data_IF_051026975483
#
_entry.id   IF_051026975483
#
_cell.length_a   1.000
_cell.length_b   1.000
_cell.length_c   1.000
_cell.angle_alpha   90.00
_cell.angle_beta   90.00
_cell.angle_gamma   90.00
#
_symmetry.space_group_name_H-M   'P 1'
#
loop_
_entity.id
_entity.type
_entity.pdbx_description
1 polymer ?
#
# COMPACT_ATOMS: atom_id res chain seq x y z
N UNK A 1 -13.96 18.80 7.40
CA UNK A 1 -15.10 18.64 7.21
C UNK A 1 -15.09 17.40 5.90
N UNK A 2 -15.51 16.54 6.26
CA UNK A 2 -16.09 15.22 5.59
C UNK A 2 -16.95 15.73 4.29
N UNK A 3 -16.88 15.77 3.26
CA UNK A 3 -18.00 15.76 2.49
C UNK A 3 -19.21 14.85 2.37
N UNK A 4 -20.39 15.10 2.02
CA UNK A 4 -21.64 14.59 2.48
C UNK A 4 -21.96 13.01 2.09
N UNK A 5 -21.44 13.27 0.85
CA UNK A 5 -21.40 11.98 -0.09
C UNK A 5 -20.58 10.35 -0.03
N UNK A 6 -19.71 10.68 1.40
CA UNK A 6 -18.91 9.48 2.23
C UNK A 6 -19.48 8.50 3.41
N UNK A 7 -20.75 9.57 3.48
CA UNK A 7 -20.99 8.20 4.56
C UNK A 7 -21.80 7.20 4.08
N UNK A 8 -23.11 7.26 2.46
CA UNK A 8 -23.17 5.99 2.17
C UNK A 8 -22.01 5.08 1.31
N UNK A 9 -21.13 5.96 1.20
CA UNK A 9 -20.13 4.90 0.44
C UNK A 9 -19.53 3.90 1.75
N UNK A 10 -19.15 4.30 3.06
CA UNK A 10 -18.64 3.19 4.25
C UNK A 10 -19.85 1.97 4.18
N UNK A 11 -21.05 2.50 4.22
CA UNK A 11 -21.97 1.48 4.22
C UNK A 11 -22.19 0.22 4.04
N UNK A 12 -21.67 0.54 2.42
CA UNK A 12 -21.77 -0.75 1.48
C UNK A 12 -20.27 -1.82 1.72
N UNK A 13 -19.50 -1.46 3.01
CA UNK A 13 -18.67 -2.46 2.93
C UNK A 13 -19.13 -3.64 4.00
N UNK A 14 -18.48 -4.98 3.78
CA UNK A 14 -18.80 -5.88 4.48
C UNK A 14 -18.48 -5.96 5.68
N UNK A 15 -18.67 -6.82 7.12
CA UNK A 15 -17.71 -6.85 8.35
C UNK A 15 -16.22 -6.99 8.31
N UNK A 16 -15.57 -8.43 7.25
CA UNK A 16 -14.50 -8.44 6.85
C UNK A 16 -13.78 -7.15 6.80
N UNK A 17 -14.51 -6.75 5.43
CA UNK A 17 -13.65 -5.66 4.49
C UNK A 17 -13.75 -4.41 5.48
N UNK A 18 -14.34 -3.91 6.45
CA UNK A 18 -13.97 -2.93 7.73
C UNK A 18 -13.28 -3.09 8.56
N UNK A 19 -13.46 -4.50 9.40
CA UNK A 19 -12.44 -4.81 10.32
C UNK A 19 -11.03 -4.71 9.76
N UNK A 20 -10.38 -5.33 8.63
CA UNK A 20 -8.99 -5.06 7.53
C UNK A 20 -8.95 -3.58 7.58
N UNK A 21 -9.72 -2.97 7.34
CA UNK A 21 -9.64 -1.54 6.82
C UNK A 21 -9.64 -0.70 8.45
N UNK A 22 -9.83 -1.16 9.17
CA UNK A 22 -9.81 -0.27 10.41
C UNK A 22 -8.49 -0.58 10.91
N UNK A 23 -8.20 -1.87 10.67
CA UNK A 23 -6.35 -3.01 11.02
C UNK A 23 -5.43 -1.32 10.52
N UNK A 24 -5.55 -1.25 9.12
CA UNK A 24 -5.22 -0.49 8.11
C UNK A 24 -5.35 1.01 8.79
N UNK A 25 -5.98 1.49 9.06
CA UNK A 25 -6.07 2.76 9.89
C UNK A 25 -5.69 3.06 10.96
N UNK A 26 -5.24 1.75 11.31
CA UNK A 26 -4.48 1.95 12.83
C UNK A 26 -3.20 1.75 12.40
N UNK A 27 -2.71 1.52 10.71
CA UNK A 27 -0.91 1.78 10.83
C UNK A 27 -0.38 -0.02 10.58
N UNK A 28 -1.71 -0.95 10.26
CA UNK A 28 -1.34 -2.05 9.99
C UNK A 28 -0.80 -2.05 8.84
N UNK A 29 0.25 -2.91 8.53
CA UNK A 29 0.34 -3.11 6.73
C UNK A 29 -0.34 -4.08 6.35
N UNK A 30 -0.91 -4.39 5.21
CA UNK A 30 -1.35 -5.88 4.78
C UNK A 30 -0.56 -6.77 5.07
N UNK A 31 0.93 -7.02 5.30
CA UNK A 31 1.75 -8.09 5.49
C UNK A 31 1.09 -8.03 7.11
N UNK A 32 0.99 -7.61 7.83
CA UNK A 32 0.93 -7.42 9.24
C UNK A 32 -0.46 -8.26 9.74
N UNK A 33 -2.03 -7.80 8.80
CA UNK A 33 -2.79 -8.14 8.81
C UNK A 33 -3.35 -9.56 8.66
N UNK A 34 -2.42 -9.72 7.51
CA UNK A 34 -2.45 -10.99 6.90
C UNK A 34 -2.43 -12.11 7.95
N UNK A 35 -0.94 -11.74 8.59
CA UNK A 35 -0.56 -12.93 9.97
C UNK A 35 -1.51 -12.52 11.05
N UNK A 36 -1.92 -11.14 11.33
CA UNK A 36 -3.14 -11.51 12.19
C UNK A 36 -4.11 -12.09 12.03
N UNK A 37 -4.29 -12.16 11.20
CA UNK A 37 -5.86 -12.70 10.41
C UNK A 37 -5.91 -14.55 9.86
N UNK A 38 -4.72 -14.77 9.74
CA UNK A 38 -4.61 -15.94 9.42
C UNK A 38 -4.67 -16.18 8.01
N UNK A 39 -4.42 -14.91 7.08
CA UNK A 39 -4.84 -14.99 5.79
C UNK A 39 -3.85 -14.82 4.84
N UNK A 40 -3.58 -14.84 3.93
CA UNK A 40 -2.61 -14.53 3.12
C UNK A 40 -2.82 -13.41 2.32
N UNK A 41 -1.51 -12.63 2.21
CA UNK A 41 -1.13 -11.31 1.64
C UNK A 41 -1.89 -10.81 0.37
N UNK A 42 -2.44 -11.79 -0.74
CA UNK A 42 -2.91 -11.75 -1.64
C UNK A 42 -4.42 -11.68 -1.33
N UNK A 43 -5.23 -12.40 -0.67
CA UNK A 43 -6.35 -12.25 0.34
C UNK A 43 -6.82 -10.58 0.71
N UNK A 44 -5.97 -10.29 1.40
CA UNK A 44 -6.27 -9.06 2.17
C UNK A 44 -6.03 -8.33 1.07
N UNK A 45 -5.44 -8.09 0.54
CA UNK A 45 -5.51 -7.35 -1.25
C UNK A 45 -6.28 -7.08 -2.01
N UNK A 46 -7.02 -8.18 -1.94
CA UNK A 46 -8.17 -8.86 -3.08
C UNK A 46 -9.16 -8.01 -2.35
N UNK A 47 -9.58 -8.01 -0.92
CA UNK A 47 -10.36 -7.13 -0.22
C UNK A 47 -10.26 -5.98 -0.11
N UNK A 48 -9.52 -5.02 0.06
CA UNK A 48 -9.37 -3.71 -0.36
C UNK A 48 -9.82 -3.35 -1.80
N UNK A 49 -9.30 -4.21 -2.81
CA UNK A 49 -9.39 -3.70 -4.01
C UNK A 49 -11.03 -3.92 -3.81
N UNK A 50 -11.90 -4.84 -3.29
CA UNK A 50 -13.21 -5.14 -3.11
C UNK A 50 -13.76 -3.96 -2.81
N UNK A 51 -13.41 -3.20 -1.40
CA UNK A 51 -13.82 -2.38 -0.53
C UNK A 51 -13.60 -0.79 -1.62
N UNK A 52 -12.44 -0.82 -2.50
CA UNK A 52 -12.48 0.37 -3.38
C UNK A 52 -13.47 0.29 -4.18
N UNK A 53 -13.69 -1.06 -5.16
CA UNK A 53 -15.19 -1.05 -5.63
C UNK A 53 -16.04 -0.68 -5.57
N UNK A 54 -16.49 -0.97 -4.19
CA UNK A 54 -17.96 -0.57 -3.64
C UNK A 54 -17.85 0.67 -3.12
N UNK A 55 -16.91 1.49 -2.33
CA UNK A 55 -16.89 2.43 -1.64
C UNK A 55 -16.73 3.72 -2.74
N UNK A 56 -15.97 3.59 -4.17
CA UNK A 56 -16.23 4.47 -4.95
C UNK A 56 -14.63 5.09 -5.17
N UNK A 57 -13.67 4.98 -3.68
CA UNK A 57 -12.60 6.22 -3.35
C UNK A 57 -11.55 5.10 -3.98
N UNK A 58 -10.60 6.19 -4.13
CA UNK A 58 -9.54 4.99 -5.40
C UNK A 58 -8.41 4.64 -3.76
N UNK A 59 -8.31 4.95 -2.97
CA UNK A 59 -7.48 4.59 -1.89
C UNK A 59 -7.95 4.08 -0.78
N UNK A 60 -7.31 2.68 -0.40
CA UNK A 60 -8.02 1.84 0.91
C UNK A 60 -7.48 2.70 1.89
N UNK A 61 -6.13 3.32 2.19
CA UNK A 61 -5.42 4.22 2.89
C UNK A 61 -6.91 5.02 3.51
N UNK A 62 -7.32 6.21 2.08
CA UNK A 62 -8.05 6.85 2.50
C UNK A 62 -9.99 6.37 3.23
N UNK A 63 -10.08 5.34 2.67
CA UNK A 63 -11.23 4.74 3.29
C UNK A 63 -11.14 4.56 4.68
N UNK A 64 -9.91 3.85 4.97
CA UNK A 64 -9.26 3.75 6.45
C UNK A 64 -9.69 4.78 7.16
N UNK A 65 -8.66 5.79 7.10
CA UNK A 65 -8.79 6.94 7.77
C UNK A 65 -10.48 7.67 7.83
N UNK A 66 -11.28 7.53 6.92
CA UNK A 66 -12.79 7.62 6.90
C UNK A 66 -13.12 6.65 8.14
N UNK A 67 -13.40 5.61 8.45
CA UNK A 67 -13.66 4.53 8.83
C UNK A 67 -13.06 4.83 10.15
N UNK A 68 -11.79 5.04 10.97
CA UNK A 68 -11.42 5.27 11.77
C UNK A 68 -11.83 6.61 12.21
N UNK A 69 -12.11 7.78 11.52
CA UNK A 69 -12.84 9.24 12.18
C UNK A 69 -14.08 8.61 12.30
N UNK A 70 -14.98 7.74 11.93
CA UNK A 70 -16.14 7.25 12.36
C UNK A 70 -16.58 6.58 13.55
N UNK A 71 -15.36 5.56 13.98
CA UNK A 71 -15.26 4.77 14.96
C UNK A 71 -15.34 5.61 16.09
N UNK A 72 -14.22 6.84 16.00
CA UNK A 72 -13.65 7.58 17.15
C UNK A 72 -15.59 8.57 17.43
N UNK A 73 -15.91 8.92 16.63
CA UNK A 73 -17.06 9.90 16.57
C UNK A 73 -18.62 8.70 17.19
N UNK A 74 -18.52 7.29 16.94
CA UNK A 74 -18.91 7.06 17.64
C UNK A 74 -18.74 6.62 19.12
N UNK A 75 -17.67 6.26 19.53
CA UNK A 75 -17.36 6.33 20.89
C UNK A 75 -17.14 8.03 21.31
N UNK A 76 -17.05 8.95 20.98
CA UNK A 76 -17.27 10.51 21.75
C UNK A 76 -18.96 10.69 21.67
N UNK A 77 -19.58 9.87 20.68
CA UNK A 77 -20.97 10.22 21.01
C UNK A 77 -21.61 9.21 22.81
N UNK A 78 -21.02 8.35 23.08
CA UNK A 78 -21.18 7.37 24.10
C UNK A 78 -20.43 8.37 25.24
N UNK A 79 -20.13 9.57 25.90
CA UNK A 79 -19.41 10.10 26.63
C UNK A 79 -20.36 11.26 27.18
N UNK A 80 -21.55 11.63 26.50
CA UNK A 80 -22.60 11.97 27.18
C UNK A 80 -23.68 11.46 27.78
N UNK A 81 -23.83 11.40 29.13
CA UNK A 81 -24.32 10.67 30.31
C UNK A 81 -25.70 10.77 29.71
N UNK A 82 -26.86 9.56 29.91
CA UNK A 82 -28.18 8.87 30.82
C UNK A 82 -29.07 9.24 31.53
N UNK A 83 -30.12 9.29 32.19
CA UNK A 83 -30.73 7.89 31.32
C UNK A 83 -32.29 8.44 31.36
N UNK A 84 -33.19 7.46 31.54
CA UNK A 84 -34.65 7.14 31.64
C UNK A 84 -35.45 7.32 30.27
N UNK A 85 -36.42 6.60 30.18
CA UNK A 85 -37.58 5.25 31.22
C UNK A 85 -38.03 4.34 30.09
N UNK A 86 -38.15 3.29 31.13
CA UNK A 86 -38.90 2.36 31.33
C UNK A 86 -40.07 1.92 29.93
N UNK A 87 -40.08 0.70 29.56
CA UNK A 87 -41.07 -0.70 29.64
C UNK A 87 -42.01 -0.33 28.42
N UNK A 88 -42.18 -1.66 27.24
CA UNK A 88 -43.42 -2.63 27.72
C UNK A 88 -43.04 -3.89 26.79
N UNK A 89 -42.85 -5.02 27.87
CA UNK A 89 -43.18 -6.32 27.04
C UNK A 89 -45.00 -7.04 27.42
N UNK A 90 -45.19 -7.29 26.63
CA UNK A 90 -45.19 -8.81 26.69
C UNK A 90 -44.67 -10.00 25.66
N UNK A 91 -44.07 -11.02 25.88
CA UNK A 91 -43.62 -12.11 25.22
C UNK A 91 -45.39 -12.85 25.18
N UNK A 92 -45.90 -13.55 24.04
CA UNK A 92 -45.21 -15.08 24.52
C UNK A 92 -44.48 -16.23 23.08
N UNK A 93 -43.73 -16.72 22.98
CA UNK A 93 -43.36 -18.04 23.06
C UNK A 93 -42.73 -18.40 21.57
N UNK A 94 -41.74 -18.67 21.61
CA UNK A 94 -41.03 -19.69 21.08
C UNK A 94 -39.87 -20.24 21.31
N UNK A 95 -39.43 -21.40 21.27
CA UNK A 95 -38.75 -22.34 22.06
C UNK A 95 -37.21 -22.25 21.03
N UNK A 96 -36.27 -22.24 22.37
CA UNK A 96 -34.73 -22.14 21.67
C UNK A 96 -34.10 -22.98 20.55
N UNK A 97 -32.95 -22.63 19.98
CA UNK A 97 -32.81 -23.07 18.84
C UNK A 97 -31.40 -24.59 19.37
N UNK A 98 -31.38 -25.49 19.15
CA UNK A 98 -30.59 -26.78 19.38
C UNK A 98 -29.50 -26.48 18.32
N UNK A 99 -28.57 -26.78 18.53
CA UNK A 99 -27.13 -26.68 17.77
C UNK A 99 -27.30 -27.82 16.85
N UNK A 100 -25.95 -28.12 15.99
CA UNK A 100 -25.31 -29.42 15.40
C UNK A 100 -25.55 -30.35 14.25
N UNK A 101 -25.02 -30.18 13.12
CA UNK A 101 -24.16 -31.54 12.81
C UNK A 101 -24.70 -32.82 12.17
N UNK A 102 -24.73 -32.89 10.71
CA UNK A 102 -24.59 -34.60 9.83
C UNK A 102 -26.13 -34.89 9.37
N UNK A 103 -25.86 -35.39 8.41
CA UNK A 103 -26.69 -36.09 7.67
C UNK A 103 -27.82 -36.37 6.60
N UNK A 104 -28.05 -34.96 6.23
CA UNK A 104 -28.85 -34.83 5.18
C UNK A 104 -28.53 -34.56 3.52
N UNK A 105 -27.11 -34.10 3.30
CA UNK A 105 -26.89 -33.63 2.07
C UNK A 105 -27.19 -34.43 1.11
N UNK A 106 -27.52 -35.86 0.77
CA UNK A 106 -27.34 -36.63 -0.22
C UNK A 106 -28.47 -37.30 -0.29
N UNK A 107 -30.02 -37.24 -0.48
CA UNK A 107 -30.98 -37.50 -1.08
C UNK A 107 -31.46 -36.71 -2.12
N UNK A 108 -31.46 -35.68 -2.22
CA UNK A 108 -32.07 -34.71 -3.19
C UNK A 108 -31.80 -34.53 -4.62
N UNK A 109 -30.40 -34.76 -4.84
CA UNK A 109 -29.47 -34.75 -5.98
C UNK A 109 -29.86 -35.66 -7.42
N UNK A 110 -30.42 -36.74 -6.56
CA UNK A 110 -30.62 -37.46 -7.91
C UNK A 110 -31.73 -37.76 -9.00
N UNK A 111 -32.88 -36.92 -8.39
CA UNK A 111 -33.93 -36.90 -9.54
C UNK A 111 -34.24 -36.06 -10.70
N UNK A 112 -33.24 -34.89 -10.18
CA UNK A 112 -33.53 -33.79 -11.55
C UNK A 112 -32.76 -34.18 -12.64
N UNK A 113 -31.59 -35.55 -12.97
CA UNK A 113 -30.51 -35.79 -13.93
C UNK A 113 -31.42 -36.60 -15.40
N UNK A 114 -32.39 -36.61 -15.37
CA UNK A 114 -33.19 -37.79 -15.91
C UNK A 114 -34.61 -36.92 -17.03
N UNK A 115 -34.19 -35.56 -17.32
CA UNK A 115 -34.94 -35.01 -18.04
C UNK A 115 -34.12 -34.09 -18.74
N UNK A 116 -33.11 -33.96 -19.09
CA UNK A 116 -32.22 -33.41 -20.73
C UNK A 116 -31.35 -33.74 -20.91
N UNK A 117 -31.41 -35.42 -21.45
CA UNK A 117 -31.24 -36.46 -22.17
C UNK A 117 -31.64 -36.13 -23.87
N UNK A 118 -32.80 -34.90 -24.37
CA UNK A 118 -33.19 -35.11 -26.02
C UNK A 118 -32.90 -33.91 -26.54
N UNK A 119 -31.93 -33.22 -26.22
CA UNK A 119 -31.79 -32.16 -26.44
C UNK A 119 -30.95 -31.41 -27.11
N UNK A 120 -29.69 -32.43 -26.95
CA UNK A 120 -28.65 -32.38 -28.38
C UNK A 120 -29.16 -32.76 -29.61
N UNK A 121 -28.90 -32.16 -30.35
CA UNK A 121 -28.90 -32.35 -31.66
C UNK A 121 -29.10 -31.19 -33.52
N UNK A 122 -29.92 -30.22 -32.86
CA UNK A 122 -30.13 -29.05 -33.72
C UNK A 122 -30.31 -28.13 -33.40
N UNK A 123 -29.12 -27.50 -33.05
CA UNK A 123 -28.59 -25.71 -32.90
C UNK A 123 -27.10 -25.71 -32.24
N UNK A 124 -26.35 -25.45 -33.09
CA UNK A 124 -26.40 -24.70 -33.48
C UNK A 124 -24.85 -24.63 -34.84
N UNK A 125 -24.92 -24.99 -35.87
CA UNK A 125 -23.94 -24.83 -37.26
C UNK A 125 -23.39 -23.45 -37.96
N UNK A 126 -24.20 -22.55 -36.88
CA UNK A 126 -24.10 -20.91 -37.70
C UNK A 126 -23.61 -19.95 -36.42
N UNK A 127 -22.23 -19.83 -35.89
CA UNK A 127 -21.67 -18.93 -35.02
C UNK A 127 -20.52 -18.05 -36.07
N UNK A 128 -21.14 -17.26 -37.13
CA UNK A 128 -19.71 -16.40 -37.58
C UNK A 128 -18.72 -16.15 -36.64
N UNK A 129 -17.49 -15.99 -36.68
CA UNK A 129 -16.16 -15.43 -35.53
C UNK A 129 -17.05 -13.87 -35.09
N UNK A 130 -16.98 -13.62 -34.19
CA UNK A 130 -17.69 -12.56 -33.34
C UNK A 130 -15.87 -12.44 -33.46
N UNK A 131 -15.22 -11.29 -33.91
CA UNK A 131 -14.00 -10.43 -33.86
C UNK A 131 -14.06 -10.23 -32.03
N UNK A 132 -13.21 -10.53 -31.27
CA UNK A 132 -12.80 -10.26 -30.16
C UNK A 132 -12.65 -8.44 -30.76
N UNK A 133 -12.97 -7.56 -29.68
CA UNK A 133 -12.61 -6.42 -29.91
C UNK A 133 -11.01 -6.06 -29.76
N UNK A 134 -10.32 -6.04 -30.63
CA UNK A 134 -8.60 -5.46 -30.39
C UNK A 134 -8.68 -4.46 -29.74
N UNK A 135 -8.32 -4.61 -28.72
CA UNK A 135 -7.80 -2.84 -28.01
C UNK A 135 -7.24 -2.07 -28.94
N UNK A 136 -7.59 -0.94 -29.59
CA UNK A 136 -7.32 -0.10 -30.59
C UNK A 136 -5.92 0.54 -29.84
N UNK A 137 -4.44 -0.40 -29.99
CA UNK A 137 -3.61 0.35 -29.65
C UNK A 137 -3.29 1.54 -30.40
N UNK A 138 -3.58 3.05 -29.96
CA UNK A 138 -3.22 4.04 -30.66
C UNK A 138 -3.69 5.32 -29.73
N UNK A 139 -5.00 5.50 -28.72
CA UNK A 139 -5.22 6.80 -27.98
C UNK A 139 -5.40 6.40 -27.00
N UNK A 140 -5.24 5.30 -26.08
CA UNK A 140 -5.14 5.35 -24.34
C UNK A 140 -4.30 6.60 -23.76
N UNK A 141 -4.26 7.78 -23.01
CA UNK A 141 -3.98 8.69 -22.56
C UNK A 141 -3.05 7.82 -21.38
N UNK A 142 -3.14 7.03 -20.62
CA UNK A 142 -2.31 6.21 -19.83
C UNK A 142 -1.06 5.73 -20.91
N UNK A 143 -1.03 5.19 -21.97
CA UNK A 143 -0.05 4.52 -22.61
C UNK A 143 0.86 5.43 -23.41
N UNK A 144 0.29 6.66 -23.51
CA UNK A 144 0.91 7.99 -24.28
C UNK A 144 1.88 8.35 -22.89
N UNK A 145 1.17 8.46 -21.51
CA UNK A 145 2.07 8.80 -19.96
C UNK A 145 3.46 7.55 -20.38
N UNK A 146 2.86 7.08 -19.98
CA UNK A 146 3.90 5.34 -19.85
C UNK A 146 4.99 5.21 -21.16
N UNK A 147 4.38 5.81 -21.83
CA UNK A 147 5.28 5.83 -23.42
C UNK A 147 6.82 7.09 -23.27
N UNK A 148 6.12 7.97 -22.64
CA UNK A 148 6.72 9.42 -22.27
C UNK A 148 8.04 9.08 -21.05
N UNK A 149 7.32 8.27 -20.21
CA UNK A 149 8.21 8.04 -18.73
C UNK A 149 9.62 7.48 -18.74
N UNK A 150 10.36 8.45 -18.61
CA UNK A 150 11.95 7.52 -19.09
C UNK A 150 12.05 6.15 -18.26
N UNK A 151 12.04 5.15 -18.49
CA UNK A 151 12.76 3.79 -17.52
C UNK A 151 13.39 4.29 -16.28
N UNK A 152 12.62 3.23 -15.34
CA UNK A 152 13.32 3.48 -14.28
C UNK A 152 14.88 3.34 -14.33
N UNK A 153 15.18 3.95 -13.33
CA UNK A 153 17.10 3.74 -13.08
C UNK A 153 16.96 2.06 -12.94
N UNK A 154 18.14 1.37 -13.10
CA UNK A 154 18.92 0.30 -12.79
C UNK A 154 19.45 0.48 -11.34
N UNK A 155 18.68 0.22 -10.44
CA UNK A 155 19.26 0.14 -8.83
C UNK A 155 20.60 -0.62 -8.99
N UNK A 156 20.73 -1.71 -9.50
CA UNK A 156 21.59 -2.73 -9.33
C UNK A 156 23.14 -2.02 -10.25
N UNK A 157 22.89 -1.52 -11.52
CA UNK A 157 23.53 -0.72 -11.98
C UNK A 157 24.61 0.11 -11.72
N UNK A 158 23.32 1.32 -10.78
CA UNK A 158 24.33 2.28 -10.01
C UNK A 158 24.50 2.31 -9.28
N UNK A 159 24.62 1.30 -8.45
CA UNK A 159 25.30 0.66 -7.19
C UNK A 159 27.09 -0.17 -7.94
N UNK A 160 26.91 -0.71 -8.98
CA UNK A 160 28.03 -0.91 -9.42
C UNK A 160 29.18 0.30 -10.09
N UNK A 161 28.20 1.26 -10.74
CA UNK A 161 28.65 2.49 -11.06
C UNK A 161 29.29 3.14 -10.02
N UNK A 162 28.59 3.09 -8.71
CA UNK A 162 29.33 3.73 -7.56
C UNK A 162 30.37 3.45 -6.67
N UNK A 163 30.21 1.90 -6.89
CA UNK A 163 31.29 1.55 -6.17
C UNK A 163 33.08 1.30 -7.04
N UNK A 164 32.85 1.37 -8.32
CA UNK A 164 33.96 1.42 -8.59
C UNK A 164 34.72 2.17 -8.79
N UNK A 165 36.26 1.65 -8.71
CA UNK A 165 37.21 2.80 -8.63
C UNK A 165 37.22 4.23 -9.40
N UNK A 166 37.38 5.42 -8.08
CA UNK A 166 37.15 6.38 -8.94
C UNK A 166 38.73 6.96 -10.03
N UNK A 167 38.70 7.09 -11.11
CA UNK A 167 39.58 7.95 -11.83
C UNK A 167 39.77 9.45 -11.36
N UNK A 168 39.13 9.87 -10.72
CA UNK A 168 39.29 11.73 -10.28
C UNK A 168 38.80 11.08 -8.62
N UNK A 169 39.85 11.14 -7.26
CA UNK A 169 39.68 10.29 -6.17
C UNK A 169 39.89 11.96 -5.55
N UNK A 170 40.17 13.48 -5.78
CA UNK A 170 40.42 14.61 -5.58
C UNK A 170 38.56 14.88 -5.19
N UNK A 171 38.12 14.63 -6.48
CA UNK A 171 36.39 15.28 -6.69
C UNK A 171 35.35 13.84 -5.89
N UNK A 172 35.83 13.05 -5.84
CA UNK A 172 35.22 11.90 -5.11
C UNK A 172 35.20 12.30 -3.94
N UNK A 173 36.30 11.92 -3.15
CA UNK A 173 36.48 12.26 -1.80
C UNK A 173 35.87 13.77 -0.82
N UNK A 174 35.83 14.83 -2.18
CA UNK A 174 35.32 15.97 -1.45
C UNK A 174 33.80 15.57 -1.95
N UNK A 175 33.47 14.91 -2.71
CA UNK A 175 31.67 14.74 -2.70
C UNK A 175 30.98 14.06 -1.05
N UNK A 176 32.28 12.88 -1.21
CA UNK A 176 31.37 12.56 0.02
C UNK A 176 31.44 12.92 1.09
N UNK A 177 32.86 13.96 1.63
CA UNK A 177 32.39 14.52 2.30
C UNK A 177 31.52 15.81 2.37
N UNK A 178 30.89 16.01 1.37
CA UNK A 178 29.84 17.21 1.05
C UNK A 178 28.74 16.16 1.85
N UNK A 179 28.35 15.54 0.65
CA UNK A 179 27.30 14.44 1.07
C UNK A 179 27.07 14.27 2.20
N UNK A 180 28.31 13.65 2.90
CA UNK A 180 28.05 13.45 4.42
C UNK A 180 27.65 14.78 5.15
N UNK A 181 28.03 15.67 4.96
CA UNK A 181 27.53 17.04 5.96
C UNK A 181 26.42 17.10 5.52
N UNK A 182 25.68 17.01 4.09
CA UNK A 182 24.35 17.85 4.13
C UNK A 182 23.76 16.92 4.62
N UNK A 183 23.81 15.40 4.23
CA UNK A 183 22.52 14.26 5.13
C UNK A 183 22.59 14.49 6.70
N UNK A 184 23.94 14.41 7.40
CA UNK A 184 23.94 14.60 8.86
C UNK A 184 23.18 15.69 9.23
N UNK A 185 23.16 16.60 8.82
CA UNK A 185 22.16 18.20 8.54
C UNK A 185 21.00 18.04 8.65
N UNK A 186 20.36 17.31 7.80
CA UNK A 186 19.11 16.67 7.58
C UNK A 186 17.95 16.91 9.42
N UNK A 187 16.81 17.11 9.07
CA UNK A 187 16.31 17.36 11.00
C UNK A 187 15.77 15.79 11.06
N UNK A 188 16.00 15.46 12.17
CA UNK A 188 15.99 14.00 12.67
C UNK A 188 17.07 13.25 12.62
N UNK A 189 17.61 13.46 11.74
CA UNK A 189 19.28 12.54 11.29
C UNK A 189 19.36 11.56 12.50
N UNK A 190 20.67 12.60 13.21
CA UNK A 190 20.73 12.33 14.41
C UNK A 190 20.03 10.83 15.23
N UNK A 191 18.96 11.56 15.24
CA UNK A 191 17.76 10.56 16.33
C UNK A 191 17.26 9.40 15.33
N UNK A 192 16.99 9.37 13.80
CA UNK A 192 16.15 8.35 13.13
C UNK A 192 17.18 7.41 12.41
N UNK A 193 18.57 7.58 11.98
CA UNK A 193 19.72 7.13 11.81
C UNK A 193 20.39 6.63 12.24
N UNK A 194 21.14 5.07 12.32
CA UNK A 194 21.77 4.62 12.83
C UNK A 194 23.36 4.43 11.73
N UNK A 195 23.44 4.21 10.70
CA UNK A 195 24.33 4.15 9.60
C UNK A 195 24.18 5.10 8.71
N UNK A 196 25.04 5.64 8.02
CA UNK A 196 25.42 6.83 6.39
C UNK A 196 26.43 6.14 6.07
N UNK A 197 26.44 5.62 4.90
CA UNK A 197 27.33 5.42 4.00
C UNK A 197 27.53 5.95 3.04
N UNK A 198 28.64 7.02 2.21
CA UNK A 198 28.86 7.49 1.29
C UNK A 198 29.93 6.96 0.52
N UNK A 199 29.34 6.64 -0.84
CA UNK A 199 30.48 6.23 -1.72
C UNK A 199 30.60 6.96 -2.99
N UNK A 200 31.06 7.02 -3.56
CA UNK A 200 31.60 8.28 -5.31
C UNK A 200 32.47 7.44 -5.69
N UNK A 201 32.22 7.37 -6.94
CA UNK A 201 32.96 7.11 -8.26
C UNK A 201 33.43 8.55 -8.94
N UNK A 202 33.99 8.43 -10.24
CA UNK A 202 33.90 9.74 -10.86
C UNK A 202 33.17 10.68 -11.45
N UNK A 203 31.52 10.03 -11.66
CA UNK A 203 30.70 10.57 -11.87
C UNK A 203 29.39 10.63 -11.05
N UNK A 204 29.28 9.16 -10.23
CA UNK A 204 28.18 9.00 -9.21
C UNK A 204 28.37 9.08 -8.07
N UNK A 205 27.87 9.24 -7.26
CA UNK A 205 27.65 9.08 -5.52
C UNK A 205 26.43 8.27 -5.42
N UNK A 206 26.44 7.78 -4.05
CA UNK A 206 25.48 6.41 -3.80
C UNK A 206 25.56 6.97 -2.10
N UNK A 207 24.32 7.24 -1.33
CA UNK A 207 24.46 7.71 -0.28
C UNK A 207 23.16 6.72 0.29
N UNK A 208 23.83 5.42 1.23
CA UNK A 208 23.20 4.62 1.61
C UNK A 208 22.81 4.72 3.21
N UNK A 209 21.71 4.58 3.75
CA UNK A 209 21.31 4.99 5.06
C UNK A 209 20.47 3.81 5.71
N UNK A 210 20.56 3.42 7.04
CA UNK A 210 19.96 2.85 7.80
C UNK A 210 19.18 2.89 8.64
N UNK A 211 17.93 3.00 9.11
CA UNK A 211 16.95 3.63 10.28
C UNK A 211 17.54 2.81 11.60
N UNK A 212 17.46 3.75 12.47
CA UNK A 212 16.66 2.61 14.00
C UNK A 212 16.33 2.21 14.12
N UNK A 213 15.78 0.51 14.80
CA UNK A 213 14.79 -0.33 14.82
C UNK A 213 13.87 0.21 15.61
N UNK A 214 13.78 1.50 16.52
CA UNK A 214 12.62 2.08 17.17
C UNK A 214 11.99 3.69 16.71
N UNK A 215 12.41 3.84 15.44
CA UNK A 215 12.26 5.25 14.88
C UNK A 215 10.69 5.92 14.57
N UNK A 216 10.52 6.47 15.04
CA UNK A 216 8.64 6.10 14.69
C UNK A 216 8.38 6.83 13.18
N UNK A 217 7.37 6.56 12.71
CA UNK A 217 7.22 6.44 11.04
C UNK A 217 7.02 8.22 11.07
N UNK A 218 6.63 9.38 11.99
CA UNK A 218 6.54 10.70 11.89
C UNK A 218 8.26 10.96 11.68
N UNK A 219 9.23 10.41 12.67
CA UNK A 219 10.35 10.85 12.61
C UNK A 219 11.07 10.53 11.33
N UNK A 220 10.84 9.45 10.82
CA UNK A 220 11.50 9.04 9.71
C UNK A 220 10.92 9.61 8.37
N UNK A 221 9.46 9.92 8.25
CA UNK A 221 9.12 11.14 7.64
C UNK A 221 9.61 12.31 6.90
N UNK A 222 9.99 13.19 8.54
CA UNK A 222 10.99 14.07 9.03
C UNK A 222 12.28 14.27 8.02
N UNK A 223 12.72 12.67 8.08
CA UNK A 223 14.02 12.46 7.72
C UNK A 223 13.38 12.27 5.55
N UNK A 224 13.02 11.39 4.84
CA UNK A 224 12.38 11.20 4.02
C UNK A 224 11.97 12.43 3.05
N UNK A 225 11.77 13.77 3.83
CA UNK A 225 11.11 15.00 2.92
C UNK A 225 12.26 15.70 3.10
N UNK A 226 13.44 15.58 4.17
CA UNK A 226 14.91 16.33 4.12
C UNK A 226 15.48 15.66 3.03
N UNK A 227 15.47 14.62 2.97
CA UNK A 227 16.36 13.94 1.60
C UNK A 227 15.81 14.10 0.09
N UNK A 228 14.73 14.56 0.07
CA UNK A 228 13.97 14.72 -1.34
C UNK A 228 14.41 16.35 -1.42
N UNK A 229 14.34 17.30 -0.23
CA UNK A 229 14.68 18.55 -0.35
C UNK A 229 15.84 19.16 -0.74
N UNK A 230 16.95 17.92 -0.60
CA UNK A 230 18.14 18.10 -0.35
C UNK A 230 18.85 18.76 -1.84
N UNK A 231 17.80 17.89 -3.15
CA UNK A 231 18.13 18.77 -4.64
C UNK A 231 17.98 20.19 -4.81
N UNK A 232 16.88 21.08 -3.56
CA UNK A 232 16.89 22.45 -3.61
C UNK A 232 17.26 23.20 -2.87
N UNK A 233 17.44 22.68 -1.94
CA UNK A 233 18.36 23.24 -1.23
C UNK A 233 19.99 23.84 -1.05
N UNK A 234 19.39 25.36 -0.77
CA UNK A 234 21.12 26.41 -1.01
C UNK A 234 21.63 26.31 0.64
N UNK A 235 23.30 26.42 -0.10
CA UNK A 235 23.81 26.45 -1.52
C UNK A 235 23.14 24.82 -2.15
N UNK A 236 23.04 25.08 -3.57
CA UNK A 236 22.73 23.81 -4.32
C UNK A 236 23.58 23.36 -4.51
N UNK A 237 23.71 21.56 -4.58
CA UNK A 237 24.58 20.62 -5.11
C UNK A 237 25.13 20.99 -6.33
N UNK A 238 26.38 20.70 -6.23
CA UNK A 238 27.26 20.79 -7.39
C UNK A 238 26.65 19.09 -8.56
N UNK A 239 25.35 18.32 -8.04
CA UNK A 239 25.11 17.18 -8.47
C UNK A 239 23.80 17.11 -9.22
N UNK A 240 23.07 16.56 -9.77
CA UNK A 240 21.78 16.03 -9.89
C UNK A 240 21.24 14.82 -9.61
N UNK A 241 19.99 14.66 -8.58
CA UNK A 241 19.45 13.64 -8.11
C UNK A 241 19.06 12.82 -9.62
N UNK A 242 19.45 11.62 -8.84
CA UNK A 242 18.91 10.81 -9.98
C UNK A 242 17.82 10.00 -9.19
N UNK A 243 17.88 8.83 -8.39
CA UNK A 243 17.11 8.68 -7.87
C UNK A 243 17.53 8.11 -6.06
N UNK A 244 15.78 8.85 -5.74
CA UNK A 244 15.91 8.46 -4.15
C UNK A 244 14.79 7.13 -3.42
N UNK A 245 15.65 6.09 -3.50
CA UNK A 245 14.74 4.80 -3.40
C UNK A 245 14.73 4.09 -1.70
N UNK A 246 13.61 4.14 -1.03
CA UNK A 246 13.32 3.28 0.64
C UNK A 246 12.76 2.46 0.61
N UNK A 247 13.41 1.39 1.73
CA UNK A 247 12.68 0.17 1.64
C UNK A 247 12.79 -0.42 3.42
N UNK A 248 12.41 -1.07 3.48
CA UNK A 248 11.92 -2.17 4.97
C UNK A 248 12.56 -3.30 4.69
N UNK A 249 13.55 -3.65 5.46
CA UNK A 249 13.78 -4.74 5.10
C UNK A 249 13.30 -5.73 5.92
N UNK A 250 12.94 -7.24 6.04
CA UNK A 250 12.62 -7.99 6.09
C UNK A 250 13.18 -8.72 7.86
N UNK A 251 12.61 -8.88 8.50
CA UNK A 251 12.89 -9.64 9.91
C UNK A 251 12.41 -9.38 11.03
N UNK A 252 12.49 -9.57 12.24
CA UNK A 252 12.13 -9.59 13.48
C UNK A 252 12.57 -7.83 14.26
N UNK A 253 13.51 -7.42 13.09
CA UNK A 253 14.48 -6.36 13.26
C UNK A 253 14.21 -5.22 11.83
N UNK A 254 12.87 -5.47 11.67
CA UNK A 254 12.84 -4.31 10.44
C UNK A 254 12.87 -3.05 10.70
N UNK A 255 14.19 -2.63 9.63
CA UNK A 255 14.91 -1.49 9.57
C UNK A 255 14.25 -1.03 7.99
N UNK A 256 14.15 0.31 8.19
CA UNK A 256 13.85 0.79 6.77
C UNK A 256 15.18 1.71 6.60
N UNK A 257 15.44 1.02 5.02
CA UNK A 257 16.88 1.70 4.60
C UNK A 257 16.38 2.53 3.62
N UNK A 258 17.51 3.36 3.11
CA UNK A 258 17.28 4.33 2.24
C UNK A 258 18.23 4.26 1.10
N UNK A 259 18.66 4.85 -0.36
CA UNK A 259 19.54 4.76 -0.93
C UNK A 259 19.10 5.86 -1.97
N UNK A 260 19.90 6.86 -2.39
CA UNK A 260 20.14 8.03 -3.11
C UNK A 260 21.42 7.93 -3.69
N UNK A 261 20.82 8.26 -5.67
CA UNK A 261 22.34 8.12 -6.27
C UNK A 261 21.82 9.76 -6.87
N UNK A 262 23.56 10.19 -7.00
CA UNK A 262 23.75 11.97 -7.33
C UNK A 262 24.68 11.39 -8.54
N UNK A 263 24.10 11.94 -9.86
CA UNK A 263 25.03 12.46 -10.59
C UNK A 263 26.13 13.79 -10.86
N UNK A 264 27.31 13.79 -11.21
CA UNK A 264 27.88 15.09 -10.90
C UNK A 264 27.08 15.71 -12.48
N UNK A 265 27.21 17.22 -12.01
CA UNK A 265 26.60 17.79 -13.02
C UNK A 265 27.90 18.38 -14.15
N UNK A 266 27.27 18.07 -15.33
CA UNK A 266 28.31 18.08 -16.61
C UNK A 266 28.82 19.77 -16.84
#
# INVERSE_FOLDING_TARGET
MVPAETLPALARLNATERELLLLLGRGHTAKSIATMKDLSVAAVNERFRSARRKSGLASSREIARLLVAQENRDDLIDLAAAPSQTASLPRPDAPPSGRAFLTRRWRLIVIITALLAAGLLAYQTATPPVASPQPSTGDDPISKILAGMPPSPDISALHAEATAPSTDQAWSSAMEQTLTQRYRALPGFEKSIETLNVTCAATLCEVAGKARPDVSSDDMNVVMEGVQELNRSEPSLPLDSVVHHFSLTDGPSSAALFVSYWRRKT
#
